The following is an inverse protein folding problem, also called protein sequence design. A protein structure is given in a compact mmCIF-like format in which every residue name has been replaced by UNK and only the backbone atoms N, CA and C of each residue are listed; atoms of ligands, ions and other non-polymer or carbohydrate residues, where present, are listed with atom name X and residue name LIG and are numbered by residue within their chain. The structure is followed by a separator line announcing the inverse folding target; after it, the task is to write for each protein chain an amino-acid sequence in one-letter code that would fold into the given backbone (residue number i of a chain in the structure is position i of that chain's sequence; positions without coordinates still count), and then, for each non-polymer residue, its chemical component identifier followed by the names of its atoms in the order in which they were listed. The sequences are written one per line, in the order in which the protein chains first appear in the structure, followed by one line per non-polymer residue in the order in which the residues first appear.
data_IF_718497697004
#
_entry.id   IF_718497697004
#
_cell.length_a   1.000
_cell.length_b   1.000
_cell.length_c   1.000
_cell.angle_alpha   90.00
_cell.angle_beta   90.00
_cell.angle_gamma   90.00
#
_symmetry.space_group_name_H-M   'P 1'
#
loop_
_entity.id
_entity.type
_entity.pdbx_description
1 polymer ?
#
# COMPACT_ATOMS: atom_id res chain seq x y z
N UNK A 1 24.32 3.81 -5.21
CA UNK A 1 22.74 4.49 -4.62
C UNK A 1 21.88 2.83 -4.47
N UNK A 2 21.68 3.28 -3.19
CA UNK A 2 20.01 2.52 -2.62
C UNK A 2 19.07 3.16 -2.76
N UNK A 3 18.07 2.51 -3.47
CA UNK A 3 17.06 2.34 -3.83
C UNK A 3 16.28 1.29 -3.75
N UNK A 4 14.66 1.47 -3.84
CA UNK A 4 13.76 0.25 -3.39
C UNK A 4 13.70 -0.08 -1.80
N UNK A 5 12.41 0.09 -1.09
CA UNK A 5 11.84 0.19 -0.16
C UNK A 5 12.15 -1.04 0.57
N UNK A 6 12.72 -2.18 -0.12
CA UNK A 6 12.86 -3.73 1.19
C UNK A 6 13.94 -3.25 0.79
N UNK A 7 15.11 -2.95 -0.15
CA UNK A 7 16.69 -3.11 0.00
C UNK A 7 17.34 -2.33 1.03
N UNK A 8 16.43 -1.24 1.02
CA UNK A 8 16.61 -0.19 2.54
C UNK A 8 16.46 -0.70 3.38
N UNK A 9 15.07 -1.17 3.60
CA UNK A 9 14.85 -2.03 5.13
C UNK A 9 16.07 -3.08 5.30
N UNK A 10 15.92 -4.12 4.37
CA UNK A 10 17.51 -4.96 4.79
C UNK A 10 18.49 -4.28 5.17
N UNK A 11 19.09 -3.05 4.67
CA UNK A 11 20.24 -2.65 5.11
C UNK A 11 20.16 -1.57 5.85
N UNK A 12 19.13 -1.37 6.71
CA UNK A 12 18.73 -0.43 8.02
C UNK A 12 18.83 -1.40 9.12
N UNK A 13 18.17 -2.73 8.84
CA UNK A 13 18.27 -4.10 9.49
C UNK A 13 19.45 -5.01 9.81
N UNK A 14 20.38 -4.73 9.10
CA UNK A 14 22.16 -4.71 8.74
C UNK A 14 23.01 -3.78 9.74
N UNK A 15 22.62 -2.49 9.49
CA UNK A 15 23.44 -1.34 10.08
C UNK A 15 22.78 -1.16 11.30
N UNK A 16 21.72 -1.47 11.99
CA UNK A 16 21.20 -1.10 13.22
C UNK A 16 20.40 -2.23 13.31
N UNK A 17 21.19 -3.78 14.08
CA UNK A 17 20.76 -4.88 14.32
C UNK A 17 19.99 -4.76 16.09
N UNK A 18 20.00 -3.31 16.50
CA UNK A 18 18.89 -3.40 18.18
C UNK A 18 17.66 -2.85 17.94
N UNK A 19 16.74 -3.06 16.28
CA UNK A 19 15.50 -2.25 15.90
C UNK A 19 15.38 -2.77 14.48
N UNK A 20 15.39 -4.14 14.47
CA UNK A 20 15.08 -4.59 13.02
C UNK A 20 13.91 -4.55 12.41
N UNK A 21 13.16 -4.20 11.51
CA UNK A 21 11.70 -4.76 11.09
C UNK A 21 11.28 -5.59 10.35
N UNK A 22 12.53 -6.51 9.65
CA UNK A 22 12.33 -7.79 9.33
C UNK A 22 12.69 -8.65 10.14
N UNK A 23 11.57 -9.64 10.57
CA UNK A 23 11.73 -11.02 11.79
C UNK A 23 12.69 -11.57 11.04
N UNK A 24 13.76 -12.24 11.86
CA UNK A 24 14.49 -13.41 11.81
C UNK A 24 13.85 -14.47 11.30
N UNK A 25 12.71 -15.27 12.13
CA UNK A 25 11.81 -16.23 11.56
C UNK A 25 10.69 -15.35 10.79
N UNK A 26 10.20 -16.25 9.47
CA UNK A 26 9.24 -16.26 9.07
C UNK A 26 9.35 -14.73 8.05
N UNK A 27 10.49 -14.99 7.78
CA UNK A 27 10.76 -13.51 6.25
C UNK A 27 9.98 -14.17 4.72
N UNK A 28 9.99 -15.07 4.83
CA UNK A 28 9.44 -16.07 3.55
C UNK A 28 7.79 -15.23 3.74
N UNK A 29 7.36 -14.99 4.70
CA UNK A 29 5.24 -14.70 5.54
C UNK A 29 5.32 -13.17 4.95
N UNK A 30 6.53 -12.43 5.32
CA UNK A 30 6.34 -11.09 5.32
C UNK A 30 6.46 -10.82 3.61
N UNK A 31 7.39 -11.84 3.17
CA UNK A 31 7.18 -11.07 1.41
C UNK A 31 5.65 -11.58 0.99
N UNK A 32 5.04 -12.64 1.49
CA UNK A 32 3.88 -13.26 0.51
C UNK A 32 3.00 -12.64 1.77
N UNK A 33 2.59 -11.87 2.81
CA UNK A 33 1.91 -10.97 3.00
C UNK A 33 2.14 -9.74 1.96
N UNK A 34 3.37 -9.02 1.93
CA UNK A 34 2.99 -7.85 0.68
C UNK A 34 2.60 -8.35 -0.34
N UNK A 35 3.26 -9.36 -1.17
CA UNK A 35 2.16 -9.84 -2.41
C UNK A 35 0.73 -10.11 -2.20
N UNK A 36 0.32 -10.31 -0.83
CA UNK A 36 -1.07 -10.81 -0.94
C UNK A 36 -1.69 -9.24 -1.07
N UNK A 37 -1.14 -8.11 -0.05
CA UNK A 37 -1.60 -6.81 -0.23
C UNK A 37 -1.61 -6.19 -1.61
N UNK A 38 -0.63 -6.32 -1.72
CA UNK A 38 -0.19 -5.61 -3.54
C UNK A 38 -1.11 -5.88 -4.52
N UNK A 39 -1.49 -7.75 -4.91
CA UNK A 39 -2.74 -8.33 -5.07
C UNK A 39 -3.86 -7.73 -4.99
N UNK A 40 -4.13 -7.93 -4.05
CA UNK A 40 -5.85 -7.32 -3.49
C UNK A 40 -6.22 -5.74 -3.06
N UNK A 41 -5.53 -5.08 -2.91
CA UNK A 41 -6.02 -3.63 -2.30
C UNK A 41 -5.47 -2.89 -3.58
N UNK A 42 -3.93 -3.04 -4.28
CA UNK A 42 -3.15 -1.97 -4.66
C UNK A 42 -3.89 -1.86 -6.23
N UNK A 43 -4.63 -2.72 -6.88
CA UNK A 43 -5.28 -2.54 -8.27
C UNK A 43 -6.32 -1.48 -7.80
N UNK A 44 -7.09 -1.20 -6.79
CA UNK A 44 -7.89 -0.50 -5.98
C UNK A 44 -8.10 1.10 -5.91
N UNK A 45 -6.79 1.30 -5.73
CA UNK A 45 -6.24 2.21 -5.02
C UNK A 45 -6.20 3.34 -6.11
N UNK A 46 -5.56 3.33 -7.51
CA UNK A 46 -5.67 4.56 -8.44
C UNK A 46 -6.72 5.63 -8.86
N UNK A 47 -7.37 5.00 -8.69
CA UNK A 47 -9.05 5.67 -9.43
C UNK A 47 -9.57 6.49 -8.26
N UNK A 48 -9.84 6.26 -7.21
CA UNK A 48 -10.31 6.87 -5.77
C UNK A 48 -9.10 7.74 -5.47
N UNK A 49 -7.98 7.26 -5.45
CA UNK A 49 -7.13 8.57 -4.61
C UNK A 49 -6.04 9.62 -5.89
N UNK A 50 -5.93 9.06 -6.91
CA UNK A 50 -5.05 9.79 -7.86
C UNK A 50 -5.35 11.19 -8.04
N UNK A 51 -7.11 11.60 -8.64
CA UNK A 51 -7.42 12.83 -8.61
C UNK A 51 -7.32 13.66 -7.40
N UNK A 52 -7.40 12.92 -6.10
CA UNK A 52 -6.87 14.07 -4.81
C UNK A 52 -5.66 14.48 -4.67
N UNK A 53 -4.67 13.28 -4.72
CA UNK A 53 -3.16 13.36 -5.22
C UNK A 53 -2.87 14.45 -5.88
N UNK A 54 -3.39 14.24 -7.34
CA UNK A 54 -3.08 15.83 -8.23
C UNK A 54 -3.85 16.80 -7.61
N UNK A 55 -4.70 17.27 -7.10
CA UNK A 55 -4.91 18.65 -6.28
C UNK A 55 -4.48 19.20 -5.15
N UNK A 56 -3.62 18.15 -4.62
CA UNK A 56 -2.56 18.67 -3.39
C UNK A 56 -1.46 18.85 -3.74
N UNK A 57 -1.23 18.33 -4.89
CA UNK A 57 0.69 17.93 -5.76
C UNK A 57 1.03 19.62 -5.90
N UNK A 58 1.90 20.11 -5.27
CA UNK A 58 2.64 21.74 -5.87
C UNK A 58 2.49 21.99 -7.88
N UNK A 59 2.05 22.92 -8.19
CA UNK A 59 2.79 23.45 -9.28
C UNK A 59 3.47 22.78 -10.70
N UNK A 60 4.83 22.61 -9.76
CA UNK A 60 5.83 22.07 -11.03
C UNK A 60 5.92 20.72 -10.85
N UNK A 61 5.70 19.74 -10.28
CA UNK A 61 4.67 18.40 -9.96
C UNK A 61 4.08 17.89 -11.10
N UNK A 62 2.76 18.43 -11.09
CA UNK A 62 1.48 18.74 -11.47
C UNK A 62 1.58 18.43 -12.91
N UNK A 63 2.31 19.13 -13.74
CA UNK A 63 2.35 18.61 -15.23
C UNK A 63 2.49 17.31 -15.25
N UNK A 64 3.92 16.86 -14.99
CA UNK A 64 4.37 15.48 -14.86
C UNK A 64 3.78 14.22 -14.40
N UNK A 65 3.11 14.79 -13.66
CA UNK A 65 2.28 13.57 -12.78
C UNK A 65 0.73 13.59 -13.85
N UNK A 66 0.10 14.29 -13.49
CA UNK A 66 -0.78 13.97 -15.17
C UNK A 66 -0.16 13.64 -16.13
N UNK A 67 0.33 13.87 -16.88
CA UNK A 67 1.02 13.29 -18.29
C UNK A 67 1.22 11.98 -18.21
N UNK A 68 1.72 11.35 -16.93
CA UNK A 68 2.75 9.98 -16.87
C UNK A 68 1.35 9.09 -16.19
N UNK A 69 0.41 9.30 -15.39
CA UNK A 69 -1.03 8.79 -14.97
C UNK A 69 -2.09 8.85 -16.23
N UNK A 70 -1.85 9.62 -16.89
CA UNK A 70 -3.10 9.45 -17.84
C UNK A 70 -2.18 8.82 -19.04
N UNK A 71 -1.12 8.62 -19.26
CA UNK A 71 -0.09 7.65 -20.50
C UNK A 71 -0.41 6.10 -19.77
N UNK A 72 0.01 6.22 -18.44
CA UNK A 72 -0.67 4.87 -17.50
C UNK A 72 -1.13 4.15 -17.66
N UNK A 73 -3.04 4.98 -17.79
CA UNK A 73 -4.54 4.59 -17.46
C UNK A 73 -5.01 4.61 -19.03
N UNK A 74 -4.75 5.18 -20.06
CA UNK A 74 -5.04 6.05 -21.27
C UNK A 74 -6.29 6.64 -20.96
N UNK A 75 -6.40 7.40 -19.88
CA UNK A 75 -7.63 8.18 -19.63
C UNK A 75 -7.12 9.59 -19.06
N UNK A 76 -8.33 10.30 -19.10
CA UNK A 76 -7.76 11.41 -18.22
C UNK A 76 -7.95 11.66 -16.76
N UNK A 77 -7.34 12.27 -16.21
CA UNK A 77 -7.48 12.11 -14.67
C UNK A 77 -8.69 13.11 -14.19
N UNK A 78 -9.72 13.60 -14.87
CA UNK A 78 -10.88 14.05 -14.51
C UNK A 78 -11.88 12.87 -14.70
N UNK A 79 -11.91 12.09 -15.85
CA UNK A 79 -12.49 11.32 -16.05
C UNK A 79 -11.78 9.46 -15.28
N UNK A 80 -10.88 9.86 -14.07
CA UNK A 80 -10.55 8.44 -13.26
C UNK A 80 -11.14 8.08 -12.18
N UNK A 81 -12.01 9.06 -11.44
CA UNK A 81 -12.68 8.88 -10.92
C UNK A 81 -14.42 9.92 -10.20
N UNK A 82 -15.22 9.71 -11.63
CA UNK A 82 -15.90 10.98 -10.87
C UNK A 82 -17.07 10.99 -10.18
N UNK A 83 -17.78 12.02 -9.93
CA UNK A 83 -18.73 12.11 -8.54
C UNK A 83 -19.68 11.30 -9.19
N UNK A 84 -20.44 10.58 -8.10
CA UNK A 84 -21.73 9.65 -8.38
C UNK A 84 -21.47 8.23 -8.20
N UNK A 85 -21.98 7.55 -9.18
CA UNK A 85 -21.97 6.01 -8.89
C UNK A 85 -20.39 4.91 -9.12
N UNK A 86 -20.12 6.10 -10.05
CA UNK A 86 -18.73 5.49 -10.85
C UNK A 86 -17.77 5.66 -9.51
N UNK A 87 -17.68 6.54 -8.87
CA UNK A 87 -16.95 6.77 -7.51
C UNK A 87 -17.31 6.09 -6.82
N UNK A 88 -18.46 5.99 -6.20
CA UNK A 88 -19.00 5.12 -5.17
C UNK A 88 -18.90 3.47 -5.63
N UNK A 89 -18.43 3.27 -6.83
CA UNK A 89 -17.79 1.85 -7.60
C UNK A 89 -16.50 1.52 -6.28
N UNK A 90 -16.23 2.80 -7.30
CA UNK A 90 -14.14 2.46 -6.86
C UNK A 90 -14.09 2.09 -5.15
N UNK A 91 -14.70 3.12 -4.79
CA UNK A 91 -14.57 2.97 -3.11
C UNK A 91 -14.69 1.83 -2.66
N UNK A 92 -16.06 1.06 -3.04
CA UNK A 92 -16.65 0.07 -2.69
C UNK A 92 -15.84 -1.23 -3.18
N UNK A 93 -15.18 -0.99 -4.17
CA UNK A 93 -14.28 -2.51 -4.59
C UNK A 93 -12.56 -2.24 -3.40
N UNK A 94 -12.53 -0.50 -3.08
CA UNK A 94 -11.53 -0.69 -2.37
C UNK A 94 -11.54 -0.91 -1.28
N UNK A 95 -12.56 -1.15 -0.76
CA UNK A 95 -13.37 -1.40 0.78
C UNK A 95 -13.69 -2.98 0.89
N UNK A 96 -13.67 -3.20 -0.13
CA UNK A 96 -13.98 -5.32 -0.30
C UNK A 96 -12.51 -5.70 -0.30
N UNK A 97 -11.57 -4.85 -0.88
CA UNK A 97 -9.92 -4.91 -1.09
C UNK A 97 -9.79 -4.95 0.14
N UNK A 98 -9.75 -4.31 0.95
CA UNK A 98 -9.69 -4.23 2.79
C UNK A 98 -10.23 -5.20 3.70
N UNK A 99 -11.58 -5.48 3.24
CA UNK A 99 -12.50 -6.57 3.86
C UNK A 99 -11.77 -8.09 3.74
N UNK A 100 -10.89 -8.16 2.45
CA UNK A 100 -10.37 -9.43 2.50
C UNK A 100 -8.62 -9.60 3.35
N UNK A 101 -8.28 -8.31 3.42
CA UNK A 101 -6.78 -8.02 4.59
C UNK A 101 -7.17 -8.68 6.13
N UNK A 102 -8.33 -7.44 6.29
CA UNK A 102 -9.39 -7.79 7.52
C UNK A 102 -9.76 -9.30 8.19
N UNK A 103 -9.99 -9.72 6.82
CA UNK A 103 -10.47 -11.63 7.10
C UNK A 103 -9.24 -12.50 7.51
N UNK A 104 -7.97 -11.52 6.99
CA UNK A 104 -6.79 -12.88 7.44
C UNK A 104 -6.36 -12.15 8.38
N UNK A 105 -6.62 -10.66 9.27
CA UNK A 105 -5.84 -10.32 10.20
C UNK A 105 -6.24 -10.48 11.27
N UNK A 106 -7.81 -10.81 11.50
CA UNK A 106 -8.98 -11.43 12.54
C UNK A 106 -8.45 -12.82 12.43
N UNK A 107 -7.70 -13.63 11.62
CA UNK A 107 -7.28 -14.79 12.02
C UNK A 107 -6.01 -14.72 13.60
N UNK A 108 -5.67 -13.50 13.72
CA UNK A 108 -4.46 -13.47 14.94
C UNK A 108 -5.16 -13.75 16.57
N UNK A 109 -4.66 -13.61 17.48
CA UNK A 109 -4.67 -13.95 18.50
C UNK A 109 -5.70 -12.70 19.27
N UNK A 110 -6.39 -12.84 20.03
CA UNK A 110 -7.45 -11.47 20.34
C UNK A 110 -6.18 -10.36 20.72
N UNK A 111 -6.71 -9.03 20.37
CA UNK A 111 -6.29 -8.05 20.98
C UNK A 111 -4.13 -7.71 20.12
N UNK A 112 -4.54 -8.58 18.87
CA UNK A 112 -3.13 -8.63 18.20
C UNK A 112 -3.14 -8.02 16.72
N UNK A 113 -2.80 -6.57 16.68
CA UNK A 113 -3.28 -6.13 15.29
C UNK A 113 -1.92 -6.10 14.48
N UNK A 114 -1.24 -6.71 14.62
CA UNK A 114 0.22 -6.70 14.00
C UNK A 114 0.62 -8.32 12.71
N UNK A 115 0.88 -7.79 11.49
CA UNK A 115 0.33 -9.15 10.47
C UNK A 115 1.27 -10.39 11.34
N UNK A 116 2.18 -10.26 11.76
CA UNK A 116 2.93 -11.34 12.46
C UNK A 116 2.38 -11.83 13.74
N UNK A 117 1.05 -11.82 13.97
CA UNK A 117 0.21 -12.06 15.16
C UNK A 117 1.02 -11.60 16.52
N UNK A 118 2.23 -10.99 16.64
CA UNK A 118 3.35 -10.71 17.37
C UNK A 118 2.73 -9.32 18.48
N UNK A 119 3.67 -8.98 19.36
CA UNK A 119 3.58 -7.70 20.16
C UNK A 119 3.89 -6.53 19.68
N UNK A 120 4.90 -6.87 18.35
CA UNK A 120 5.70 -5.86 17.56
C UNK A 120 5.62 -5.03 16.04
N UNK A 121 5.26 -4.12 15.13
CA UNK A 121 5.30 -3.89 14.22
C UNK A 121 6.16 -4.88 13.30
N UNK A 122 5.97 -5.37 12.07
CA UNK A 122 6.95 -6.03 11.46
C UNK A 122 6.75 -4.77 9.94
N UNK A 123 7.76 -5.24 9.11
CA UNK A 123 7.72 -4.71 7.39
C UNK A 123 6.54 -4.81 6.71
N UNK A 124 5.66 -5.26 7.28
CA UNK A 124 4.18 -6.18 6.57
C UNK A 124 3.17 -4.80 6.99
N UNK A 125 3.12 -4.57 8.42
CA UNK A 125 2.68 -3.82 9.01
C UNK A 125 2.99 -2.22 8.31
N UNK A 126 4.33 -2.08 8.25
CA UNK A 126 4.83 -0.78 7.44
C UNK A 126 3.66 -0.58 6.00
N UNK A 127 3.91 -1.60 5.55
CA UNK A 127 3.41 -1.99 3.93
C UNK A 127 1.52 -1.90 3.85
N UNK A 128 0.87 -2.32 4.95
CA UNK A 128 -0.37 -2.21 5.14
C UNK A 128 -1.12 -0.38 5.54
N UNK A 129 0.49 0.32 5.95
CA UNK A 129 0.19 1.52 6.54
C UNK A 129 0.92 2.63 5.62
N UNK A 130 1.50 2.53 4.19
CA UNK A 130 2.18 3.37 3.72
C UNK A 130 1.43 4.02 1.92
#
# INVERSE_FOLDING_TARGET
MLIDSLKIAEYLDEKFPERPVIPKKGRAFEYMFEQFFVTTVVPYLPFPFLPFAYEIMDEKSQPYFKSTREAQFGKKIEDFSPEGPVRDTHWKDLENGFDKVATVLNKNRPDIDFVADGPESTRADFILTA
#
